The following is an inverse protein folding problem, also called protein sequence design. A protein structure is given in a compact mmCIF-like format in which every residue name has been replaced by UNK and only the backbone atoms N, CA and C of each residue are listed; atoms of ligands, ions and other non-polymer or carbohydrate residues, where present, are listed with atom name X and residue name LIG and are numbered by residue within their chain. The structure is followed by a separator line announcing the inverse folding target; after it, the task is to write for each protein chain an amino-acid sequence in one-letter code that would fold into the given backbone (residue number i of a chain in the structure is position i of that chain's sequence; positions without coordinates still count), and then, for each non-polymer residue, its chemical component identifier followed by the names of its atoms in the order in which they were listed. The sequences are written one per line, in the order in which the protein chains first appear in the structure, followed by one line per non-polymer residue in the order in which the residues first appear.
data_IF_681702037873
#
_entry.id   IF_681702037873
#
_cell.length_a   1.000
_cell.length_b   1.000
_cell.length_c   1.000
_cell.angle_alpha   90.00
_cell.angle_beta   90.00
_cell.angle_gamma   90.00
#
_symmetry.space_group_name_H-M   'P 1'
#
loop_
_entity.id
_entity.type
_entity.pdbx_description
1 polymer ?
#
# COMPACT_ATOMS: atom_id res chain seq x y z
N UNK A 1 -15.76 -20.93 -2.95
CA UNK A 1 -14.17 -20.34 -2.24
C UNK A 1 -12.85 -20.64 -3.81
N UNK A 2 -13.04 -21.66 -4.30
CA UNK A 2 -12.02 -22.54 -5.17
C UNK A 2 -11.84 -21.77 -5.88
N UNK A 3 -13.52 -21.20 -7.41
CA UNK A 3 -13.14 -20.16 -8.38
C UNK A 3 -12.37 -19.03 -7.87
N UNK A 4 -12.61 -18.60 -6.88
CA UNK A 4 -12.31 -17.16 -6.13
C UNK A 4 -10.83 -17.13 -6.35
N UNK A 5 -10.25 -17.99 -5.29
CA UNK A 5 -8.50 -18.00 -5.51
C UNK A 5 -8.23 -18.42 -6.94
N UNK A 6 -8.54 -18.99 -8.42
CA UNK A 6 -8.30 -19.37 -9.21
C UNK A 6 -8.37 -18.06 -10.50
N UNK A 7 -8.66 -17.19 -9.85
CA UNK A 7 -9.47 -15.98 -10.77
C UNK A 7 -9.14 -14.94 -10.60
N UNK A 8 -8.10 -14.65 -8.71
CA UNK A 8 -7.47 -13.96 -8.22
C UNK A 8 -6.22 -13.46 -9.15
N UNK A 9 -6.59 -12.35 -9.52
CA UNK A 9 -4.85 -12.11 -10.42
C UNK A 9 -3.66 -11.76 -9.13
N UNK A 10 -3.18 -13.00 -8.30
CA UNK A 10 -2.19 -12.53 -7.75
C UNK A 10 -0.66 -12.18 -8.24
N UNK A 11 -0.29 -12.08 -9.06
CA UNK A 11 0.80 -11.17 -9.81
C UNK A 11 0.31 -9.52 -9.39
N UNK A 12 -1.07 -9.58 -9.21
CA UNK A 12 -1.02 -8.06 -8.60
C UNK A 12 -1.17 -7.58 -7.26
N UNK A 13 -1.68 -8.85 -6.50
CA UNK A 13 -0.84 -8.34 -4.90
C UNK A 13 -0.12 -8.05 -4.79
N UNK A 14 0.86 -9.28 -5.53
CA UNK A 14 2.77 -9.48 -4.71
C UNK A 14 3.38 -7.53 -5.67
N UNK A 15 3.06 -7.90 -6.82
CA UNK A 15 2.68 -6.28 -6.98
C UNK A 15 2.99 -4.91 -6.57
N UNK A 16 1.72 -4.63 -5.74
CA UNK A 16 1.17 -3.83 -4.84
C UNK A 16 1.54 -3.77 -3.49
N UNK A 17 2.07 -4.54 -2.97
CA UNK A 17 2.94 -5.55 -1.47
C UNK A 17 4.02 -4.45 -1.78
N UNK A 18 5.11 -4.87 -3.06
CA UNK A 18 6.25 -4.74 -3.23
C UNK A 18 6.56 -3.17 -3.66
N UNK A 19 5.45 -2.52 -4.20
CA UNK A 19 5.64 -1.21 -4.51
C UNK A 19 4.79 -0.70 -3.01
N UNK A 20 3.92 -1.45 -1.90
CA UNK A 20 3.83 -0.74 -0.75
C UNK A 20 5.15 -0.80 -0.20
N UNK A 21 5.90 -1.52 0.08
CA UNK A 21 7.11 -1.67 0.57
C UNK A 21 8.21 -0.41 0.25
N UNK A 22 8.01 -0.22 -1.11
CA UNK A 22 9.42 -0.04 -2.08
C UNK A 22 9.08 1.69 -1.47
N UNK A 23 7.74 2.23 -2.05
CA UNK A 23 7.63 3.33 -2.09
C UNK A 23 7.52 4.04 0.02
N UNK A 24 6.88 2.96 0.70
CA UNK A 24 7.24 3.53 2.15
C UNK A 24 8.63 3.56 3.02
N UNK A 25 9.71 2.67 2.29
CA UNK A 25 10.89 2.68 2.52
C UNK A 25 11.90 4.00 1.69
N UNK A 26 11.31 4.31 -0.09
CA UNK A 26 12.02 5.23 -0.43
C UNK A 26 11.43 6.65 -0.58
N UNK A 27 10.26 6.77 0.10
CA UNK A 27 9.34 8.03 -0.20
C UNK A 27 8.99 8.37 1.40
N UNK A 28 8.04 7.37 1.63
CA UNK A 28 7.30 7.50 3.02
C UNK A 28 8.54 7.54 4.33
N UNK A 29 9.62 6.89 4.30
CA UNK A 29 10.68 7.25 5.88
C UNK A 29 11.03 8.28 5.67
N UNK A 30 11.91 8.92 4.73
CA UNK A 30 12.49 10.41 4.12
C UNK A 30 11.35 11.23 4.66
N UNK A 31 10.13 11.10 4.09
CA UNK A 31 9.57 12.23 4.11
C UNK A 31 9.13 12.22 5.97
N UNK A 32 8.72 11.68 6.89
CA UNK A 32 8.23 11.55 8.36
C UNK A 32 9.66 12.24 9.18
N UNK A 33 10.83 11.28 8.28
CA UNK A 33 12.55 11.83 9.37
C UNK A 33 11.97 13.25 8.80
N UNK A 34 12.32 14.40 7.68
CA UNK A 34 12.05 15.30 7.66
C UNK A 34 11.42 16.40 8.38
N UNK A 35 10.16 15.88 8.04
CA UNK A 35 8.63 16.53 8.16
C UNK A 35 8.85 16.49 10.20
N UNK A 36 9.58 15.57 11.11
CA UNK A 36 9.40 15.04 12.19
C UNK A 36 10.99 15.43 12.62
N UNK A 37 11.66 15.92 12.09
CA UNK A 37 13.30 15.88 12.60
C UNK A 37 13.73 14.61 13.39
N UNK A 38 13.35 13.29 13.34
CA UNK A 38 13.94 12.06 13.78
C UNK A 38 15.14 11.92 13.85
N UNK A 39 15.40 11.67 15.42
CA UNK A 39 17.20 11.50 15.44
C UNK A 39 17.57 10.30 14.81
N UNK A 40 16.77 9.06 14.54
CA UNK A 40 17.57 7.61 14.25
C UNK A 40 16.66 7.28 12.65
N UNK A 41 17.38 8.03 11.43
CA UNK A 41 16.55 7.88 10.08
C UNK A 41 16.30 5.93 10.18
N UNK A 42 18.02 5.49 10.57
CA UNK A 42 17.51 3.87 10.32
C UNK A 42 16.66 3.37 10.61
N UNK A 43 16.36 3.56 12.02
CA UNK A 43 15.01 2.79 12.87
C UNK A 43 13.91 3.25 11.85
N UNK A 44 13.65 4.21 12.14
CA UNK A 44 12.39 5.21 10.98
C UNK A 44 12.56 4.09 9.92
N UNK A 45 13.64 3.96 9.10
CA UNK A 45 13.14 3.17 7.68
C UNK A 45 12.96 1.96 7.58
N UNK A 46 13.37 0.80 8.78
CA UNK A 46 13.31 -0.53 9.17
C UNK A 46 11.67 -0.38 9.77
N UNK A 47 11.26 0.44 10.53
CA UNK A 47 9.89 0.43 10.75
C UNK A 47 9.04 0.47 9.79
N UNK A 48 9.38 1.49 8.92
CA UNK A 48 8.70 1.32 7.39
C UNK A 48 8.21 0.24 6.60
N UNK A 49 9.40 -0.58 6.88
CA UNK A 49 9.56 -1.72 6.55
C UNK A 49 8.80 -3.06 6.81
N UNK A 50 8.60 -2.94 7.97
CA UNK A 50 7.69 -3.75 9.36
C UNK A 50 6.48 -3.39 9.63
N UNK A 51 6.01 -1.93 9.23
CA UNK A 51 4.64 -1.53 9.23
C UNK A 51 3.65 -2.36 8.16
N UNK A 52 3.80 -2.70 6.82
CA UNK A 52 3.16 -3.67 6.20
C UNK A 52 3.04 -4.97 6.64
N UNK A 53 3.89 -5.37 7.27
CA UNK A 53 4.17 -7.03 7.66
C UNK A 53 3.29 -6.91 9.14
N UNK A 54 3.66 -6.48 10.16
CA UNK A 54 2.71 -6.21 11.63
C UNK A 54 1.32 -5.64 11.34
N UNK A 55 0.65 -4.84 10.22
CA UNK A 55 -0.76 -3.95 10.22
C UNK A 55 -0.65 -4.73 8.85
N UNK A 56 -0.38 -5.96 8.48
CA UNK A 56 -1.39 -6.81 7.25
C UNK A 56 -2.83 -6.86 7.38
N UNK A 57 -3.34 -6.82 8.63
CA UNK A 57 -5.01 -7.14 8.57
C UNK A 57 -5.66 -5.48 8.36
N UNK A 58 -4.85 -4.77 8.11
CA UNK A 58 -5.02 -2.94 7.39
C UNK A 58 -5.04 -3.30 5.82
N UNK A 59 -3.78 -3.65 5.73
CA UNK A 59 -3.20 -3.76 3.97
C UNK A 59 -3.96 -5.04 3.40
N UNK A 60 -4.23 -5.99 3.59
CA UNK A 60 -5.04 -7.11 3.01
C UNK A 60 -6.60 -6.46 2.47
N UNK A 61 -7.12 -6.37 3.05
CA UNK A 61 -8.35 -5.50 2.78
C UNK A 61 -7.99 -4.15 1.53
N UNK A 62 -6.97 -3.63 1.71
CA UNK A 62 -7.31 -2.84 0.64
C UNK A 62 -6.64 -3.25 -0.37
N UNK A 63 -5.51 -4.02 -0.15
CA UNK A 63 -5.17 -5.17 -1.91
C UNK A 63 -5.96 -5.76 -2.34
N UNK A 64 -7.23 -6.10 -1.41
CA UNK A 64 -8.32 -7.24 -2.03
C UNK A 64 -9.22 -6.21 -2.75
N UNK A 65 -9.74 -5.22 -1.67
CA UNK A 65 -10.23 -4.31 -2.71
C UNK A 65 -10.21 -3.64 -4.20
N UNK A 66 -8.72 -3.16 -4.29
CA UNK A 66 -8.22 -3.01 -5.24
C UNK A 66 -8.15 -4.04 -6.54
N UNK A 67 -7.90 -5.46 -6.24
CA UNK A 67 -7.75 -6.35 -6.92
C UNK A 67 -8.96 -6.39 -7.79
N UNK A 68 -10.22 -6.74 -6.68
CA UNK A 68 -11.34 -6.66 -7.46
C UNK A 68 -11.99 -5.65 -8.12
N UNK A 69 -11.15 -4.10 -8.06
CA UNK A 69 -11.88 -3.30 -8.47
C UNK A 69 -10.54 -3.60 -10.42
N UNK A 70 -9.28 -3.75 -10.12
CA UNK A 70 -8.72 -4.40 -11.76
C UNK A 70 -9.06 -5.18 -12.17
N UNK A 71 -10.27 -6.70 -11.54
CA UNK A 71 -11.09 -7.23 -12.19
C UNK A 71 -12.20 -6.86 -13.32
N UNK A 72 -12.63 -5.59 -12.78
CA UNK A 72 -14.01 -5.30 -12.77
C UNK A 72 -13.28 -4.01 -14.39
N UNK A 73 -12.50 -3.57 -13.91
CA UNK A 73 -11.89 -2.79 -15.11
C UNK A 73 -11.38 -3.87 -16.41
N UNK A 74 -10.75 -4.59 -15.95
CA UNK A 74 -10.49 -5.37 -17.47
C UNK A 74 -11.40 -6.27 -17.93
N UNK A 75 -12.54 -6.53 -17.14
CA UNK A 75 -14.10 -6.96 -18.04
C UNK A 75 -14.82 -6.06 -18.96
N UNK A 76 -13.75 -4.52 -19.12
CA UNK A 76 -14.15 -3.37 -19.63
C UNK A 76 -13.33 -3.59 -21.35
N UNK A 77 -12.50 -4.37 -21.28
CA UNK A 77 -11.57 -4.90 -22.53
C UNK A 77 -11.01 -3.56 -22.79
N UNK A 78 -10.78 -2.15 -22.13
CA UNK A 78 -9.82 -1.29 -22.21
C UNK A 78 -8.47 -1.25 -21.83
N UNK A 79 -7.87 -1.03 -22.59
CA UNK A 79 -6.03 -1.43 -23.09
C UNK A 79 -5.79 -0.30 -21.31
N UNK A 80 -5.68 1.03 -21.88
CA UNK A 80 -5.25 2.22 -21.52
C UNK A 80 -5.90 2.02 -19.86
N UNK A 81 -7.24 1.91 -19.65
CA UNK A 81 -8.14 2.20 -18.45
C UNK A 81 -7.22 1.10 -17.28
N UNK A 82 -7.31 -0.11 -18.24
CA UNK A 82 -6.23 -1.61 -17.23
C UNK A 82 -5.09 -0.87 -16.34
N UNK A 83 -3.95 0.07 -17.44
CA UNK A 83 -2.81 0.66 -16.99
C UNK A 83 -3.15 1.84 -16.69
N UNK A 84 -3.93 2.46 -16.50
CA UNK A 84 -4.18 4.09 -15.71
C UNK A 84 -4.52 3.27 -14.19
N UNK A 85 -5.36 2.20 -14.14
CA UNK A 85 -5.96 1.78 -12.92
C UNK A 85 -4.89 1.07 -11.93
N UNK A 86 -4.16 -0.02 -12.76
CA UNK A 86 -3.04 -0.32 -12.35
C UNK A 86 -1.72 0.46 -11.74
N UNK A 87 -1.61 1.92 -12.58
CA UNK A 87 -0.55 3.18 -12.47
C UNK A 87 -1.33 3.46 -10.72
N UNK A 88 -2.23 3.98 -10.62
CA UNK A 88 -3.11 4.35 -9.72
C UNK A 88 -2.99 3.84 -8.43
N UNK A 89 -3.45 2.63 -9.01
CA UNK A 89 -3.72 1.29 -7.88
C UNK A 89 -1.69 1.54 -6.85
N UNK A 90 -0.91 1.32 -8.05
CA UNK A 90 0.55 1.52 -7.05
C UNK A 90 0.97 2.40 -5.96
N UNK A 91 0.58 3.82 -6.57
CA UNK A 91 0.22 4.68 -5.91
C UNK A 91 -0.45 4.83 -4.79
N UNK A 92 -1.80 4.93 -4.77
CA UNK A 92 -2.66 4.98 -4.02
C UNK A 92 -2.67 3.92 -2.71
N UNK A 93 -2.31 2.92 -2.73
CA UNK A 93 -2.42 1.74 -1.99
C UNK A 93 -1.54 2.07 -0.90
N UNK A 94 -0.02 2.51 -1.11
CA UNK A 94 0.83 2.70 -0.27
C UNK A 94 0.62 3.77 0.51
N UNK A 95 -0.18 5.08 -0.15
CA UNK A 95 -0.58 5.90 0.73
C UNK A 95 -1.56 6.18 1.43
N UNK A 96 -2.52 5.36 1.30
CA UNK A 96 -3.90 5.49 1.77
C UNK A 96 -3.32 4.65 3.22
N UNK A 97 -2.54 3.48 3.14
CA UNK A 97 -1.89 2.95 4.19
C UNK A 97 -1.06 3.28 5.19
N UNK A 98 0.12 3.99 4.54
CA UNK A 98 1.04 4.51 5.58
C UNK A 98 0.09 6.04 5.94
N UNK A 99 -0.46 6.68 5.09
CA UNK A 99 -1.21 7.71 5.58
C UNK A 99 -2.18 7.39 7.07
N UNK A 100 -3.05 6.16 6.84
CA UNK A 100 -3.82 5.85 8.17
C UNK A 100 -2.87 5.43 9.24
N UNK A 101 -1.55 4.76 9.11
CA UNK A 101 -0.48 4.85 10.08
C UNK A 101 0.08 5.85 10.51
N UNK A 102 0.11 6.91 9.87
CA UNK A 102 0.42 8.23 10.64
C UNK A 102 -0.28 8.99 11.03
N UNK A 103 -1.87 8.68 10.58
CA UNK A 103 -2.93 9.81 11.50
C UNK A 103 -2.93 9.24 12.94
N UNK A 104 -3.07 7.75 12.55
CA UNK A 104 -3.31 7.55 14.17
C UNK A 104 -2.45 7.51 15.19
N UNK A 105 -1.07 7.49 15.16
CA UNK A 105 0.30 7.93 15.46
C UNK A 105 -0.14 9.92 15.90
N UNK A 106 -0.36 10.51 15.23
CA UNK A 106 -0.87 11.66 15.82
C UNK A 106 -2.08 11.98 16.56
N UNK A 107 -3.09 11.28 16.17
CA UNK A 107 -4.32 11.42 17.25
C UNK A 107 -3.85 11.03 18.21
N UNK A 108 -3.17 9.83 19.03
CA UNK A 108 -2.67 9.00 20.11
C UNK A 108 -1.74 10.00 20.94
N UNK A 109 -0.61 10.84 20.00
CA UNK A 109 0.34 11.55 20.67
C UNK A 109 -0.20 13.20 21.45
N UNK A 110 -1.88 13.73 20.69
CA UNK A 110 -2.54 14.62 21.01
C UNK A 110 -3.39 14.34 21.69
N UNK A 111 -4.05 13.12 22.62
CA UNK A 111 -4.44 12.70 23.51
C UNK A 111 -3.97 12.39 25.04
#
# INVERSE_FOLDING_TARGET
MIKFIETTPWWFLILLYVTTLALGTLVGAPLVIQAYDLPNPVEVTRLFVLVPLIKVHYLLPLLLLVTFGLKYVKSKQKKQLTLSFIVASIILVPVIFYGLQISDIYLYAEA
#
